data_IF_499192879593
#
_entry.id   IF_499192879593
#
_cell.length_a   1.000
_cell.length_b   1.000
_cell.length_c   1.000
_cell.angle_alpha   90.00
_cell.angle_beta   90.00
_cell.angle_gamma   90.00
#
_symmetry.space_group_name_H-M   'P 1'
#
loop_
_entity.id
_entity.type
_entity.pdbx_description
1 polymer ?
#
# COMPACT_ATOMS: atom_id res chain seq x y z
N UNK A 1 4.79 -10.43 6.23
CA UNK A 1 4.20 -10.69 5.26
C UNK A 1 4.31 -9.22 4.33
N UNK A 2 4.60 -9.13 2.74
CA UNK A 2 4.20 -8.19 2.11
C UNK A 2 3.70 -7.54 1.41
N UNK A 3 3.36 -6.71 1.36
CA UNK A 3 2.60 -5.57 0.27
C UNK A 3 3.33 -5.31 -0.57
N UNK A 4 2.21 -5.66 -1.88
CA UNK A 4 2.79 -5.26 -3.18
C UNK A 4 2.28 -3.66 -3.70
N UNK A 5 2.85 -2.76 -3.42
CA UNK A 5 2.13 -1.67 -3.10
C UNK A 5 3.01 -0.83 -4.34
N UNK A 6 4.01 -0.94 -4.53
CA UNK A 6 4.80 -0.63 -5.57
C UNK A 6 4.57 -1.51 -6.75
N UNK A 7 4.19 -2.56 -6.78
CA UNK A 7 3.82 -3.52 -7.97
C UNK A 7 2.79 -2.84 -8.45
N UNK A 8 1.53 -2.26 -7.68
CA UNK A 8 0.15 -1.73 -8.05
C UNK A 8 0.13 -0.49 -8.75
N UNK A 9 0.87 0.13 -8.06
CA UNK A 9 1.32 1.88 -8.41
C UNK A 9 1.72 1.42 -9.72
N UNK A 10 2.69 0.59 -10.25
CA UNK A 10 3.12 0.56 -11.28
C UNK A 10 1.86 -0.24 -12.52
N UNK A 11 1.19 -1.01 -12.00
CA UNK A 11 0.79 -1.58 -12.88
C UNK A 11 -1.17 -0.48 -12.77
N UNK A 12 -1.19 -0.03 -12.27
CA UNK A 12 -2.70 1.02 -12.36
C UNK A 12 -2.10 2.18 -12.92
N UNK A 13 -0.53 2.60 -13.12
CA UNK A 13 -0.18 3.98 -13.36
C UNK A 13 -0.73 4.84 -12.78
N UNK A 14 -0.09 4.93 -11.06
CA UNK A 14 -0.60 5.84 -10.45
C UNK A 14 0.89 6.10 -9.57
N UNK A 15 1.10 7.55 -9.15
CA UNK A 15 2.31 7.71 -8.41
C UNK A 15 2.40 7.59 -7.13
N UNK A 16 3.62 7.02 -6.88
CA UNK A 16 4.04 6.84 -5.03
C UNK A 16 3.49 8.22 -4.45
N UNK A 17 3.99 9.45 -4.88
CA UNK A 17 3.79 10.80 -3.99
C UNK A 17 2.12 11.03 -4.29
N UNK A 18 1.53 10.33 -4.96
CA UNK A 18 -0.39 11.09 -4.87
C UNK A 18 -0.76 9.92 -3.85
N UNK A 19 -0.17 8.48 -3.59
CA UNK A 19 -0.30 7.59 -2.57
C UNK A 19 -0.14 8.52 -1.42
N UNK A 20 1.24 8.92 -1.30
CA UNK A 20 1.23 9.22 -0.14
C UNK A 20 0.87 10.30 0.24
N UNK A 21 0.07 11.49 -0.09
CA UNK A 21 -0.63 12.52 0.33
C UNK A 21 -2.51 12.40 0.42
N UNK A 22 -2.12 11.03 -0.59
CA UNK A 22 -4.04 10.77 0.08
C UNK A 22 -4.30 10.06 1.65
N UNK A 23 -2.98 9.27 1.53
CA UNK A 23 -2.63 8.83 3.23
C UNK A 23 -2.86 9.20 4.32
N UNK A 24 -2.38 10.75 4.05
CA UNK A 24 -2.29 11.45 5.19
C UNK A 24 -0.94 10.79 6.47
N UNK A 25 -0.21 9.91 5.77
CA UNK A 25 1.01 9.30 6.51
C UNK A 25 1.76 9.99 6.90
N UNK A 26 2.76 10.61 8.28
CA UNK A 26 4.06 11.30 8.00
C UNK A 26 4.84 10.38 7.06
N UNK A 27 5.68 10.97 6.42
CA UNK A 27 6.76 10.49 5.03
C UNK A 27 7.88 9.57 6.13
N UNK A 28 8.66 9.06 7.00
CA UNK A 28 8.84 8.29 7.43
C UNK A 28 7.99 6.92 7.73
N UNK A 29 6.32 7.08 8.30
CA UNK A 29 5.54 5.76 8.32
C UNK A 29 5.41 5.12 6.75
N UNK A 30 4.90 6.27 6.20
CA UNK A 30 4.85 5.99 4.71
C UNK A 30 5.86 4.89 3.82
N UNK A 31 6.79 5.44 3.83
CA UNK A 31 7.99 5.01 3.34
C UNK A 31 8.04 3.45 3.95
N UNK A 32 8.10 3.30 5.56
CA UNK A 32 8.45 2.11 6.19
C UNK A 32 6.81 0.60 5.83
N UNK A 33 6.12 1.76 5.17
CA UNK A 33 4.80 0.71 4.24
C UNK A 33 5.09 0.32 3.38
N UNK A 34 5.33 1.50 2.52
CA UNK A 34 5.30 0.71 1.37
C UNK A 34 6.99 -0.34 0.74
N UNK A 35 8.06 0.26 1.95
CA UNK A 35 9.15 -0.70 1.38
C UNK A 35 9.00 -2.14 2.41
N UNK A 36 7.54 -2.63 2.97
CA UNK A 36 7.44 -3.67 4.05
C UNK A 36 8.74 -3.61 4.70
N UNK A 37 8.61 -2.56 5.86
CA UNK A 37 9.86 -2.52 7.15
C UNK A 37 8.63 -2.50 8.03
N UNK A 38 7.68 -3.06 8.03
CA UNK A 38 6.47 -2.96 9.54
C UNK A 38 6.43 -4.50 9.64
N UNK A 39 5.99 -4.47 10.88
CA UNK A 39 5.34 -6.36 11.37
C UNK A 39 4.15 -6.39 11.21
N UNK A 40 3.27 -5.47 10.52
CA UNK A 40 1.91 -5.23 10.67
C UNK A 40 1.35 -3.89 9.89
N UNK A 41 0.36 -3.80 10.02
CA UNK A 41 -0.66 -2.71 9.08
C UNK A 41 -1.76 -2.25 9.86
N UNK A 42 -2.19 -0.85 10.09
CA UNK A 42 -3.59 -0.90 10.95
C UNK A 42 -4.63 -0.99 9.76
N UNK A 43 -5.83 -1.63 10.23
CA UNK A 43 -7.45 -1.57 9.09
C UNK A 43 -6.95 -0.44 8.46
N UNK A 44 -7.02 0.82 8.78
CA UNK A 44 -7.34 1.72 8.68
C UNK A 44 -6.63 2.41 7.52
N UNK A 45 -5.57 2.27 7.86
CA UNK A 45 -4.33 2.16 6.25
C UNK A 45 -4.61 1.58 5.16
N UNK A 46 -4.69 -0.35 5.74
CA UNK A 46 -5.37 -1.54 4.53
C UNK A 46 -6.55 -1.31 4.17
N UNK A 47 -7.38 -0.52 4.70
CA UNK A 47 -8.66 -0.04 3.64
C UNK A 47 -8.19 1.33 2.88
N UNK A 48 -7.69 2.34 3.24
CA UNK A 48 -7.29 3.42 2.52
C UNK A 48 -6.32 3.12 1.34
N UNK A 49 -5.36 1.94 1.56
CA UNK A 49 -4.60 1.43 0.58
C UNK A 49 -5.48 1.09 -0.67
N UNK A 50 -6.35 -0.06 -0.02
CA UNK A 50 -7.33 -0.93 -1.41
C UNK A 50 -8.25 0.24 -1.88
N UNK A 51 -8.63 1.26 -1.05
CA UNK A 51 -9.28 1.91 -1.70
C UNK A 51 -8.58 3.02 -2.95
N UNK A 52 -7.53 3.47 -2.61
CA UNK A 52 -6.61 4.60 -3.44
C UNK A 52 -6.48 3.15 -4.84
N UNK A 53 -5.59 2.12 -4.20
CA UNK A 53 -5.32 1.54 -5.42
C UNK A 53 -6.84 0.93 -6.05
N UNK A 54 -7.56 1.03 -5.40
CA UNK A 54 -8.68 -0.16 -6.41
C UNK A 54 -8.31 -1.44 -6.15
N UNK A 55 -8.22 -1.73 -5.55
CA UNK A 55 -7.70 -3.28 -5.26
C UNK A 55 -8.57 -3.76 -3.92
N UNK A 56 -8.36 -5.26 -4.22
CA UNK A 56 -8.79 -6.22 -2.81
C UNK A 56 -7.88 -6.43 -1.81
N UNK A 57 -7.68 -6.67 -0.61
CA UNK A 57 -6.54 -7.36 0.31
C UNK A 57 -5.62 -8.40 0.06
N UNK A 58 -6.52 -9.11 -1.09
CA UNK A 58 -5.83 -10.57 -1.48
C UNK A 58 -5.08 -9.66 -2.51
N UNK A 59 -5.33 -8.80 -3.59
CA UNK A 59 -4.39 -8.48 -4.20
C UNK A 59 -3.25 -7.71 -3.70
N UNK A 60 -3.46 -7.04 -2.57
CA UNK A 60 -2.29 -6.46 -2.07
C UNK A 60 -1.09 -7.10 -1.17
N UNK A 61 -1.49 -8.02 -0.91
CA UNK A 61 -0.73 -9.03 0.15
C UNK A 61 -0.23 -9.85 -0.67
N UNK A 62 1.75 -9.82 -1.15
CA UNK A 62 2.22 -11.13 -2.14
C UNK A 62 1.55 -12.76 -1.58
N UNK A 63 1.74 -13.05 -0.01
CA UNK A 63 1.28 -14.34 -0.25
C UNK A 63 -0.27 -14.74 -1.00
N UNK A 64 -1.01 -13.77 -0.58
CA UNK A 64 -2.31 -14.42 -1.51
C UNK A 64 -2.52 -13.73 -2.44
N UNK A 65 -1.72 -13.13 -3.25
CA UNK A 65 -1.61 -13.04 -4.24
C UNK A 65 -1.65 -13.77 -5.53
N UNK A 66 -2.63 -13.90 -6.64
CA UNK A 66 -2.21 -15.15 -7.81
C UNK A 66 -2.36 -14.39 -8.93
#
# INVERSE_FOLDING_TARGET
MNLRVCEILKEKGKSKYLLYIQMGLSYQNFNKLVNNQTNGIKFENLKALCEILECTPNDLFEEYYQ
#
